data_IF_228470433840
#
_entry.id   IF_228470433840
#
_cell.length_a   1.000
_cell.length_b   1.000
_cell.length_c   1.000
_cell.angle_alpha   90.00
_cell.angle_beta   90.00
_cell.angle_gamma   90.00
#
_symmetry.space_group_name_H-M   'P 1'
#
loop_
_entity.id
_entity.type
_entity.pdbx_description
1 polymer ?
#
# COMPACT_ATOMS: atom_id res chain seq x y z
N UNK A 1 31.52 15.02 4.74
CA UNK A 1 30.46 15.61 4.29
C UNK A 1 29.77 14.59 3.42
N UNK A 2 28.99 13.54 3.91
CA UNK A 2 28.43 12.38 3.06
C UNK A 2 27.74 12.85 1.97
N UNK A 3 27.65 12.93 0.41
CA UNK A 3 27.10 13.55 -0.76
C UNK A 3 25.89 12.67 -0.30
N UNK A 4 24.50 13.78 -0.21
CA UNK A 4 23.25 13.48 0.21
C UNK A 4 23.32 12.13 -1.04
N UNK A 5 23.21 10.87 -1.39
CA UNK A 5 23.17 9.92 -2.02
C UNK A 5 21.81 10.19 -2.84
N UNK A 6 21.73 10.72 -3.51
CA UNK A 6 20.39 10.59 -4.40
C UNK A 6 19.39 9.56 -4.39
N UNK A 7 17.93 9.30 -4.09
CA UNK A 7 17.10 7.95 -3.96
C UNK A 7 16.20 8.35 -5.09
N UNK A 8 16.16 7.49 -6.05
CA UNK A 8 15.75 7.01 -6.97
C UNK A 8 14.96 5.74 -7.61
N UNK A 9 14.23 5.26 -6.62
CA UNK A 9 13.73 4.04 -6.11
C UNK A 9 12.68 3.72 -7.69
N UNK A 10 12.86 2.16 -7.88
CA UNK A 10 11.71 1.82 -9.02
C UNK A 10 10.98 0.24 -8.03
N UNK A 11 9.47 0.21 -8.20
CA UNK A 11 9.21 -0.75 -7.66
C UNK A 11 8.96 -1.69 -8.95
N UNK A 12 9.14 -3.25 -9.03
CA UNK A 12 9.72 -4.08 -9.79
C UNK A 12 9.23 -5.45 -9.45
N UNK A 13 8.64 -6.14 -10.23
CA UNK A 13 8.08 -7.71 -9.95
C UNK A 13 9.54 -8.70 -10.40
N UNK A 14 9.51 -9.94 -10.00
CA UNK A 14 10.55 -10.93 -10.60
C UNK A 14 10.19 -11.11 -11.84
N UNK A 15 9.22 -11.50 -12.30
CA UNK A 15 8.92 -11.54 -14.12
C UNK A 15 9.75 -10.92 -14.92
N UNK A 16 9.88 -9.61 -14.38
CA UNK A 16 10.69 -8.23 -15.57
C UNK A 16 12.40 -8.70 -15.63
N UNK A 17 12.90 -9.65 -15.04
CA UNK A 17 14.25 -9.62 -14.96
C UNK A 17 14.02 -11.73 -15.28
N UNK A 18 13.40 -11.93 -15.22
CA UNK A 18 13.22 -13.00 -15.56
C UNK A 18 12.80 -13.10 -17.65
N UNK A 19 11.60 -12.56 -18.35
CA UNK A 19 11.56 -11.64 -19.10
C UNK A 19 12.62 -11.19 -20.09
N UNK A 20 13.36 -10.37 -19.59
CA UNK A 20 14.30 -9.42 -19.77
C UNK A 20 15.80 -9.68 -19.56
N UNK A 21 15.97 -10.50 -19.13
CA UNK A 21 17.38 -10.55 -18.24
C UNK A 21 17.78 -9.43 -17.11
N UNK A 22 18.64 -10.17 -16.00
CA UNK A 22 18.78 -9.20 -15.05
C UNK A 22 19.72 -8.20 -15.62
N UNK A 23 20.50 -8.14 -16.10
CA UNK A 23 21.69 -7.02 -16.70
C UNK A 23 20.60 -6.02 -17.85
N UNK A 24 19.66 -6.23 -19.47
CA UNK A 24 19.27 -5.54 -19.61
C UNK A 24 18.08 -4.32 -18.42
N UNK A 25 17.69 -5.31 -17.76
CA UNK A 25 16.89 -4.47 -16.80
C UNK A 25 17.24 -3.41 -15.89
N UNK A 26 18.45 -3.66 -15.26
CA UNK A 26 19.65 -2.82 -15.00
C UNK A 26 20.17 -1.61 -15.89
N UNK A 27 20.38 -2.15 -17.15
CA UNK A 27 21.19 -0.99 -17.92
C UNK A 27 19.65 0.15 -18.25
N UNK A 28 18.86 -0.83 -18.27
CA UNK A 28 17.14 0.34 -18.79
C UNK A 28 17.27 1.19 -17.63
N UNK A 29 16.98 0.55 -15.92
CA UNK A 29 16.64 1.72 -15.02
C UNK A 29 18.11 2.38 -14.79
N UNK A 30 19.03 2.00 -14.88
CA UNK A 30 20.19 2.84 -14.51
C UNK A 30 20.17 3.91 -15.69
N UNK A 31 20.58 3.29 -16.59
CA UNK A 31 21.39 4.29 -17.61
C UNK A 31 19.69 5.26 -18.09
N UNK A 32 19.22 4.85 -18.67
CA UNK A 32 17.72 5.41 -19.06
C UNK A 32 17.35 6.27 -17.80
N UNK A 33 16.81 6.25 -17.08
CA UNK A 33 16.02 6.53 -15.83
C UNK A 33 17.26 7.11 -15.06
N UNK A 34 17.85 6.62 -14.41
CA UNK A 34 18.65 7.35 -13.52
C UNK A 34 18.06 6.30 -11.83
N UNK A 35 17.50 4.95 -12.23
CA UNK A 35 17.45 4.87 -10.86
C UNK A 35 18.49 3.99 -9.97
N UNK A 36 18.45 4.26 -9.01
CA UNK A 36 19.82 3.43 -8.37
C UNK A 36 19.40 2.67 -7.15
N UNK A 37 17.82 2.34 -6.47
CA UNK A 37 17.17 2.01 -5.50
C UNK A 37 16.41 0.77 -6.46
N UNK A 38 16.10 -0.16 -6.14
CA UNK A 38 15.56 -1.66 -6.67
C UNK A 38 14.45 -1.88 -5.96
N UNK A 39 12.99 -1.91 -5.53
CA UNK A 39 11.91 -2.43 -4.18
C UNK A 39 11.78 -3.78 -5.32
N UNK A 40 12.16 -4.99 -5.05
CA UNK A 40 11.33 -6.28 -5.84
C UNK A 40 9.98 -6.99 -4.94
N UNK A 41 9.46 -7.19 -5.31
CA UNK A 41 8.19 -7.73 -4.39
C UNK A 41 8.46 -9.14 -4.35
N UNK A 42 9.34 -9.30 -3.41
CA UNK A 42 9.81 -10.86 -3.20
C UNK A 42 8.65 -11.56 -2.48
N UNK A 43 7.79 -11.35 -2.38
CA UNK A 43 6.20 -12.04 -2.02
C UNK A 43 5.22 -11.64 -2.16
N UNK A 44 4.28 -12.38 -3.06
CA UNK A 44 3.48 -11.05 -3.59
C UNK A 44 2.02 -12.65 -3.87
N UNK A 45 1.07 -12.22 -4.22
CA UNK A 45 -0.29 -13.19 -4.34
C UNK A 45 -1.00 -11.66 -5.71
N UNK A 46 -0.47 -11.03 -5.75
CA UNK A 46 -1.39 -9.34 -6.03
C UNK A 46 -0.48 -10.08 -7.54
N UNK A 47 -1.87 -9.99 -8.52
CA UNK A 47 -1.70 -10.39 -9.89
C UNK A 47 -0.43 -9.60 -10.66
N UNK A 48 -0.39 -8.32 -10.20
CA UNK A 48 0.25 -7.15 -11.32
C UNK A 48 1.77 -7.57 -10.61
N UNK A 49 2.04 -8.05 -9.57
CA UNK A 49 3.54 -8.16 -9.36
C UNK A 49 4.01 -9.33 -8.63
N UNK A 50 3.19 -10.96 -8.92
CA UNK A 50 2.76 -12.03 -9.07
C UNK A 50 3.49 -12.69 -10.43
N UNK A 51 3.20 -11.85 -11.96
CA UNK A 51 3.10 -12.31 -12.83
C UNK A 51 2.83 -11.53 -13.71
N UNK A 52 2.39 -12.20 -15.09
CA UNK A 52 1.82 -11.18 -16.49
C UNK A 52 0.39 -11.00 -16.33
N UNK A 53 0.20 -10.86 -15.05
CA UNK A 53 -1.67 -10.40 -14.77
C UNK A 53 -1.98 -9.03 -15.41
N UNK A 54 -1.55 -8.53 -16.29
CA UNK A 54 -1.95 -6.86 -16.59
C UNK A 54 -1.24 -6.87 -17.99
N UNK A 55 -2.12 -6.29 -18.93
CA UNK A 55 -1.59 -5.98 -20.57
C UNK A 55 -1.04 -4.96 -20.48
N UNK A 56 0.61 -5.20 -20.81
CA UNK A 56 1.48 -4.84 -21.19
C UNK A 56 1.82 -4.57 -22.40
N UNK A 57 1.08 -3.29 -22.44
CA UNK A 57 1.03 -1.98 -23.78
C UNK A 57 2.56 -1.33 -23.53
N UNK A 58 3.68 -1.45 -23.55
CA UNK A 58 4.60 -1.03 -23.69
C UNK A 58 5.71 -0.64 -24.96
N UNK A 59 5.86 0.32 -24.97
CA UNK A 59 6.67 1.10 -25.77
C UNK A 59 8.05 0.60 -25.62
N UNK A 60 8.49 -0.01 -27.05
CA UNK A 60 9.65 -0.44 -27.04
C UNK A 60 10.57 -2.13 -26.10
N UNK A 61 9.38 -2.20 -25.41
CA UNK A 61 9.87 -3.50 -24.64
C UNK A 61 9.88 -4.87 -25.12
N UNK A 62 10.08 -5.74 -24.83
CA UNK A 62 9.87 -7.22 -25.36
C UNK A 62 8.49 -7.58 -25.13
N UNK A 63 8.67 -8.18 -26.11
CA UNK A 63 6.83 -8.99 -26.07
C UNK A 63 6.98 -10.33 -25.18
N UNK A 64 6.08 -10.01 -23.94
CA UNK A 64 5.87 -10.74 -22.83
C UNK A 64 4.97 -11.80 -22.82
N UNK A 65 4.25 -11.83 -24.05
CA UNK A 65 3.27 -12.50 -24.31
C UNK A 65 1.69 -11.58 -24.00
N UNK A 66 0.56 -12.80 -24.04
CA UNK A 66 -0.66 -12.42 -23.48
C UNK A 66 -0.76 -12.54 -22.14
N UNK A 67 -1.39 -11.36 -21.42
CA UNK A 67 -1.41 -11.13 -20.07
C UNK A 67 -2.51 -12.32 -19.69
N UNK A 68 -1.80 -13.05 -18.82
CA UNK A 68 -2.75 -14.08 -18.03
C UNK A 68 -4.09 -13.47 -17.21
N UNK A 69 -4.73 -14.06 -17.42
CA UNK A 69 -6.19 -13.13 -16.69
C UNK A 69 -5.72 -13.68 -15.07
N UNK A 70 -6.36 -12.59 -14.24
CA UNK A 70 -5.79 -12.41 -12.77
C UNK A 70 -6.16 -13.76 -12.38
N UNK A 71 -5.14 -14.64 -12.51
CA UNK A 71 -5.37 -15.55 -11.48
C UNK A 71 -4.48 -15.77 -9.89
N UNK A 72 -5.04 -16.01 -8.76
CA UNK A 72 -4.18 -16.00 -7.90
C UNK A 72 -2.97 -16.90 -7.78
N UNK A 73 -2.27 -16.55 -8.83
CA UNK A 73 -0.83 -17.02 -8.91
C UNK A 73 0.33 -16.24 -7.73
N UNK A 74 1.21 -17.01 -7.50
CA UNK A 74 2.07 -16.14 -6.44
C UNK A 74 2.68 -16.82 -5.39
N UNK A 75 3.17 -16.04 -4.49
CA UNK A 75 4.19 -16.51 -3.78
C UNK A 75 5.41 -15.88 -2.87
N UNK A 76 6.09 -16.54 -2.47
CA UNK A 76 7.59 -16.06 -2.32
C UNK A 76 8.28 -16.74 -3.98
N UNK A 77 9.14 -15.39 -3.98
CA UNK A 77 10.03 -15.65 -5.33
C UNK A 77 11.64 -15.59 -5.16
N UNK A 78 11.61 -15.90 -3.95
CA UNK A 78 13.01 -16.19 -3.48
C UNK A 78 12.22 -17.70 -2.58
N UNK A 79 13.87 -18.56 -2.19
CA UNK A 79 13.97 -19.93 -2.05
C UNK A 79 14.28 -19.65 -0.27
N UNK A 80 13.20 -19.34 0.03
CA UNK A 80 13.08 -19.83 1.95
C UNK A 80 13.39 -20.76 2.41
N UNK A 81 14.26 -20.31 3.33
CA UNK A 81 15.40 -21.26 4.49
C UNK A 81 14.35 -21.78 5.65
N UNK A 82 14.23 -23.04 5.40
CA UNK A 82 13.66 -23.87 6.47
C UNK A 82 13.69 -23.54 7.66
N UNK A 83 15.01 -22.95 8.11
CA UNK A 83 15.60 -23.40 9.45
C UNK A 83 14.88 -21.91 10.61
N UNK A 84 14.62 -20.87 9.62
CA UNK A 84 13.60 -19.72 9.97
C UNK A 84 12.14 -19.80 10.19
N UNK A 85 11.45 -21.11 9.60
CA UNK A 85 10.00 -21.56 9.64
C UNK A 85 10.06 -22.72 10.42
N UNK A 86 10.99 -22.74 11.33
CA UNK A 86 10.84 -24.03 12.24
C UNK A 86 9.17 -23.98 12.97
N UNK A 87 9.29 -23.14 13.58
CA UNK A 87 8.51 -22.76 14.79
C UNK A 87 7.05 -21.97 14.32
N UNK A 88 6.92 -21.90 12.75
CA UNK A 88 5.76 -21.17 12.21
C UNK A 88 4.68 -22.32 12.17
N UNK A 89 3.03 -21.74 11.65
CA UNK A 89 2.24 -23.17 11.27
C UNK A 89 2.10 -23.10 9.66
N UNK A 90 2.65 -21.71 8.91
CA UNK A 90 2.64 -21.56 7.72
C UNK A 90 4.37 -21.75 7.24
N UNK A 91 4.73 -22.96 6.35
CA UNK A 91 6.06 -23.97 6.06
C UNK A 91 6.64 -23.07 4.55
N UNK A 92 7.75 -23.48 4.25
CA UNK A 92 7.77 -23.10 2.97
C UNK A 92 7.20 -23.37 1.50
N UNK A 93 6.91 -24.92 1.94
CA UNK A 93 6.60 -25.29 0.75
C UNK A 93 4.63 -25.09 0.83
N UNK A 94 3.98 -24.14 1.65
CA UNK A 94 3.08 -23.90 1.50
C UNK A 94 2.94 -22.49 0.81
N UNK A 95 3.72 -21.32 0.88
CA UNK A 95 4.02 -19.92 0.19
C UNK A 95 5.01 -20.15 -0.87
N UNK A 96 5.99 -20.79 -1.43
CA UNK A 96 6.69 -21.10 -2.57
C UNK A 96 5.97 -20.82 -3.85
N UNK A 97 6.34 -19.62 -4.59
CA UNK A 97 5.57 -19.44 -5.70
C UNK A 97 5.68 -20.91 -6.46
N UNK A 98 4.78 -20.93 -7.32
CA UNK A 98 4.59 -21.99 -7.77
C UNK A 98 4.44 -21.97 -9.43
N UNK A 99 4.91 -20.50 -10.10
CA UNK A 99 4.97 -20.11 -11.20
C UNK A 99 6.23 -20.90 -12.50
N UNK A 100 5.83 -21.58 -12.96
CA UNK A 100 6.66 -22.37 -14.34
C UNK A 100 7.49 -21.12 -14.89
N UNK A 101 7.48 -19.86 -15.08
CA UNK A 101 7.67 -18.44 -15.78
C UNK A 101 9.22 -18.89 -15.08
N UNK A 102 8.91 -18.66 -13.25
CA UNK A 102 10.31 -18.79 -12.78
C UNK A 102 10.81 -20.12 -12.15
N UNK A 103 10.12 -21.31 -12.06
CA UNK A 103 10.46 -22.31 -11.61
C UNK A 103 11.18 -22.24 -10.53
N UNK A 104 12.59 -22.99 -9.99
CA UNK A 104 13.41 -22.99 -9.23
C UNK A 104 14.30 -21.52 -8.86
N UNK A 105 14.58 -20.28 -9.56
CA UNK A 105 15.07 -19.38 -9.02
C UNK A 105 14.55 -18.71 -7.65
N UNK A 106 16.07 -18.44 -7.60
CA UNK A 106 15.70 -17.07 -6.35
C UNK A 106 15.89 -15.98 -6.76
N UNK A 107 14.96 -14.88 -6.35
CA UNK A 107 15.07 -13.55 -7.15
C UNK A 107 16.04 -12.45 -6.51
N UNK A 108 16.45 -12.56 -5.36
CA UNK A 108 17.47 -12.09 -4.47
C UNK A 108 19.09 -12.35 -4.82
N UNK A 109 19.06 -14.02 -5.53
CA UNK A 109 20.55 -13.81 -5.24
C UNK A 109 20.48 -13.97 -6.75
N UNK A 110 19.96 -13.74 -7.75
CA UNK A 110 20.01 -13.84 -9.07
C UNK A 110 20.22 -11.78 -9.40
N UNK A 111 19.44 -11.53 -8.59
CA UNK A 111 19.49 -9.52 -9.00
C UNK A 111 20.75 -9.05 -8.14
N UNK A 112 20.98 -9.22 -6.94
CA UNK A 112 21.71 -8.65 -5.92
C UNK A 112 23.57 -8.45 -6.23
N UNK A 113 23.95 -9.48 -6.89
CA UNK A 113 25.34 -9.34 -7.82
C UNK A 113 25.17 -8.62 -8.71
N UNK A 114 24.40 -8.40 -9.69
CA UNK A 114 24.59 -7.61 -10.83
C UNK A 114 24.12 -6.54 -10.08
N UNK A 115 22.96 -6.15 -9.45
CA UNK A 115 22.82 -4.50 -8.63
C UNK A 115 23.88 -4.03 -8.24
N UNK A 116 24.60 -4.58 -7.13
CA UNK A 116 26.10 -3.89 -6.16
C UNK A 116 27.06 -4.11 -7.51
N UNK A 117 27.40 -4.25 -8.11
CA UNK A 117 28.62 -4.51 -9.12
C UNK A 117 28.28 -2.74 -9.96
N UNK A 118 26.38 -2.74 -9.86
CA UNK A 118 26.41 -1.43 -10.42
C UNK A 118 26.10 0.09 -9.46
N UNK A 119 26.21 -0.60 -8.08
CA UNK A 119 25.93 0.19 -7.11
C UNK A 119 25.01 0.40 -6.46
N UNK A 120 23.93 -0.07 -7.17
CA UNK A 120 22.66 0.10 -6.92
C UNK A 120 21.99 -0.83 -5.55
N UNK A 121 20.92 0.18 -4.87
CA UNK A 121 20.28 -0.35 -3.57
C UNK A 121 19.69 -1.80 -3.73
N UNK A 122 19.46 -2.82 -3.22
CA UNK A 122 18.44 -4.30 -3.39
C UNK A 122 17.47 -4.25 -2.01
N UNK A 123 15.83 -3.44 -2.09
CA UNK A 123 15.21 -3.76 -0.67
C UNK A 123 13.89 -4.39 -1.23
N UNK A 124 13.80 -5.37 -0.62
CA UNK A 124 12.59 -6.16 -0.94
C UNK A 124 11.46 -5.43 -0.40
N UNK A 125 10.21 -5.64 -1.45
CA UNK A 125 9.53 -5.09 -1.27
C UNK A 125 8.00 -6.12 -0.32
N UNK A 126 7.59 -6.25 0.72
CA UNK A 126 6.80 -6.64 1.73
C UNK A 126 5.51 -6.03 1.84
N UNK A 127 4.10 -6.56 1.25
CA UNK A 127 2.98 -6.06 1.23
C UNK A 127 1.85 -6.35 2.20
N UNK A 128 1.12 -6.07 3.13
CA UNK A 128 0.49 -6.53 4.31
C UNK A 128 -0.84 -5.29 3.61
N UNK A 129 -1.88 -6.11 4.13
CA UNK A 129 -2.61 -7.93 4.24
C UNK A 129 -1.87 -8.82 2.51
N UNK A 130 -1.13 -9.51 2.49
CA UNK A 130 -0.55 -10.53 1.33
C UNK A 130 -1.93 -11.17 0.78
N UNK A 131 -2.57 -11.60 1.35
CA UNK A 131 -3.98 -11.83 0.82
C UNK A 131 -5.05 -11.19 0.62
N UNK A 132 -4.83 -9.60 0.16
CA UNK A 132 -6.07 -9.12 -0.02
C UNK A 132 -6.62 -8.57 -1.47
N UNK A 133 -6.14 -9.59 -1.90
CA UNK A 133 -6.94 -10.23 -3.98
C UNK A 133 -6.97 -11.46 -4.11
N UNK A 134 -7.26 -12.67 -2.61
CA UNK A 134 -7.83 -13.79 -2.84
C UNK A 134 -8.68 -14.30 -2.95
N UNK A 135 -9.86 -12.96 -2.55
CA UNK A 135 -11.08 -12.84 -2.26
C UNK A 135 -11.80 -13.11 -3.52
N UNK A 136 -11.12 -12.64 -4.74
CA UNK A 136 -11.59 -12.13 -5.98
C UNK A 136 -12.28 -13.63 -6.79
N UNK A 137 -11.05 -14.84 -6.47
CA UNK A 137 -11.50 -16.34 -7.21
C UNK A 137 -12.00 -16.98 -5.99
N UNK A 138 -11.07 -17.52 -4.92
CA UNK A 138 -10.77 -18.44 -4.09
C UNK A 138 -9.53 -18.37 -3.14
N UNK A 139 -9.64 -18.04 -1.72
CA UNK A 139 -9.17 -18.00 -0.94
C UNK A 139 -8.46 -19.09 -0.36
N UNK A 140 -8.75 -20.36 -1.09
CA UNK A 140 -8.22 -21.51 -1.51
C UNK A 140 -6.48 -21.77 -2.28
N UNK A 141 -6.72 -21.10 -3.42
CA UNK A 141 -5.61 -21.02 -4.20
C UNK A 141 -4.27 -20.49 -3.92
N UNK A 142 -4.24 -20.00 -3.00
CA UNK A 142 -3.30 -19.29 -2.04
C UNK A 142 -2.18 -20.31 -1.62
N UNK A 143 -2.34 -21.78 -1.30
CA UNK A 143 -1.61 -22.49 -1.11
C UNK A 143 -1.02 -22.85 0.51
N UNK A 144 -1.80 -22.17 0.98
CA UNK A 144 -2.18 -22.05 3.00
C UNK A 144 -2.94 -22.91 3.22
N UNK A 145 -2.41 -23.55 4.47
CA UNK A 145 -3.37 -24.80 4.86
C UNK A 145 -4.67 -24.32 5.80
N UNK A 146 -5.33 -24.58 5.65
CA UNK A 146 -6.48 -23.96 6.75
C UNK A 146 -6.36 -22.29 6.67
N UNK A 147 -6.31 -21.70 5.78
CA UNK A 147 -6.21 -20.32 5.51
C UNK A 147 -7.07 -19.70 6.08
N UNK A 148 -8.46 -19.91 6.32
CA UNK A 148 -9.66 -19.38 7.26
C UNK A 148 -9.69 -19.29 8.42
N UNK A 149 -8.81 -20.05 9.00
CA UNK A 149 -8.31 -19.70 10.84
C UNK A 149 -7.08 -18.53 10.58
N UNK A 150 -7.01 -17.89 9.46
CA UNK A 150 -5.78 -16.81 9.73
C UNK A 150 -7.06 -15.06 9.50
N UNK A 151 -7.82 -15.75 8.85
CA UNK A 151 -8.81 -14.29 8.73
C UNK A 151 -9.42 -13.68 9.39
N UNK A 152 -9.59 -12.41 9.35
CA UNK A 152 -10.00 -11.23 10.14
C UNK A 152 -11.58 -11.57 10.15
N UNK A 153 -12.54 -11.52 11.14
CA UNK A 153 -13.74 -12.33 11.07
C UNK A 153 -14.28 -11.01 11.72
N UNK A 154 -15.56 -10.63 11.33
CA UNK A 154 -16.49 -9.80 10.90
C UNK A 154 -17.62 -9.62 11.90
N UNK A 155 -18.07 -8.61 12.71
CA UNK A 155 -19.18 -8.73 13.48
C UNK A 155 -20.57 -9.08 13.70
N UNK A 156 -20.46 -9.99 12.30
CA UNK A 156 -21.73 -11.55 12.16
C UNK A 156 -20.80 -12.51 12.17
N UNK A 157 -19.49 -12.66 12.48
CA UNK A 157 -18.71 -14.56 13.07
C UNK A 157 -18.43 -14.51 11.17
N UNK A 158 -18.65 -13.72 10.39
CA UNK A 158 -17.93 -14.43 8.79
C UNK A 158 -16.62 -13.92 8.79
N UNK A 159 -15.94 -14.90 8.04
CA UNK A 159 -14.51 -14.64 7.99
C UNK A 159 -14.58 -13.73 6.24
N UNK A 160 -13.44 -12.76 7.00
CA UNK A 160 -13.08 -11.42 5.63
C UNK A 160 -12.25 -12.22 4.71
N UNK A 161 -11.51 -11.53 4.05
CA UNK A 161 -10.33 -11.57 2.94
C UNK A 161 -9.46 -11.55 3.57
N UNK A 162 -8.97 -10.51 4.44
CA UNK A 162 -7.69 -10.32 5.09
C UNK A 162 -7.08 -10.77 5.99
N UNK A 163 -5.91 -11.12 6.25
CA UNK A 163 -5.42 -11.99 7.95
C UNK A 163 -5.61 -11.25 8.80
N UNK A 164 -6.00 -11.51 9.60
CA UNK A 164 -5.80 -10.95 10.84
C UNK A 164 -4.35 -10.74 11.59
N UNK A 165 -3.82 -9.80 11.74
CA UNK A 165 -2.55 -9.09 12.23
C UNK A 165 -2.18 -9.72 13.76
N UNK A 166 -3.33 -9.97 14.74
CA UNK A 166 -3.73 -10.42 16.04
C UNK A 166 -3.29 -11.75 16.04
N UNK A 167 -3.73 -12.76 15.05
CA UNK A 167 -3.27 -14.03 14.79
C UNK A 167 -1.69 -14.09 15.24
N UNK A 168 -1.39 -14.99 15.96
CA UNK A 168 0.24 -14.96 16.36
C UNK A 168 0.61 -16.02 15.28
N UNK A 169 0.01 -16.98 14.95
CA UNK A 169 1.13 -17.77 13.38
C UNK A 169 0.86 -17.03 12.66
N UNK A 170 0.23 -15.75 11.74
CA UNK A 170 0.22 -15.22 11.27
C UNK A 170 1.25 -13.87 11.16
N UNK A 171 1.37 -13.25 12.93
CA UNK A 171 2.53 -12.59 12.78
C UNK A 171 4.10 -13.14 12.86
N UNK A 172 3.69 -14.30 13.53
CA UNK A 172 5.35 -15.16 13.01
C UNK A 172 6.00 -15.79 12.20
N UNK A 173 4.81 -15.88 10.96
CA UNK A 173 5.14 -16.11 9.60
C UNK A 173 6.09 -14.93 9.33
N UNK A 174 5.40 -13.27 9.36
CA UNK A 174 5.73 -12.20 9.11
C UNK A 174 7.15 -12.02 9.78
N UNK A 175 7.91 -12.50 10.93
CA UNK A 175 8.70 -11.81 11.43
C UNK A 175 9.62 -13.41 11.00
N UNK A 176 9.50 -14.27 11.21
CA UNK A 176 10.31 -15.43 10.20
C UNK A 176 10.73 -14.65 8.85
N UNK A 177 9.51 -14.28 7.75
CA UNK A 177 10.34 -13.68 6.52
C UNK A 177 11.13 -12.88 6.42
N UNK A 178 10.56 -11.58 7.56
CA UNK A 178 11.76 -10.67 7.24
C UNK A 178 13.75 -11.15 8.14
N UNK A 179 13.40 -11.92 8.86
CA UNK A 179 14.51 -12.43 9.69
C UNK A 179 15.27 -13.30 8.57
N UNK A 180 14.91 -14.28 7.73
CA UNK A 180 15.13 -14.88 6.89
C UNK A 180 16.42 -14.27 5.66
N UNK A 181 15.11 -12.95 5.08
CA UNK A 181 15.43 -12.02 4.13
C UNK A 181 17.19 -11.09 4.88
N UNK A 182 16.78 -11.02 6.22
CA UNK A 182 17.66 -10.29 6.60
C UNK A 182 19.14 -11.06 6.82
N UNK A 183 19.39 -12.14 6.79
CA UNK A 183 20.06 -13.04 7.35
C UNK A 183 20.98 -13.71 6.45
N UNK A 184 19.54 -14.10 4.97
CA UNK A 184 20.64 -14.81 4.07
C UNK A 184 20.72 -14.00 2.65
N UNK A 185 20.28 -13.15 2.77
CA UNK A 185 21.03 -12.38 1.47
C UNK A 185 21.24 -10.60 1.89
N UNK A 186 22.45 -10.34 0.98
CA UNK A 186 22.69 -8.82 1.11
C UNK A 186 21.68 -7.58 0.69
N UNK A 187 20.94 -7.82 1.46
CA UNK A 187 19.95 -6.62 1.07
C UNK A 187 20.37 -5.30 1.69
N UNK A 188 19.65 -3.90 1.43
CA UNK A 188 20.19 -2.38 1.43
C UNK A 188 18.74 -2.41 2.81
N UNK A 189 17.59 -2.99 2.39
CA UNK A 189 16.40 -2.80 3.61
C UNK A 189 15.33 -3.36 2.68
N UNK A 190 14.20 -2.90 3.69
CA UNK A 190 12.87 -2.95 2.77
C UNK A 190 11.99 -1.63 3.18
N UNK A 191 11.03 -1.71 1.92
CA UNK A 191 9.83 -1.65 1.64
C UNK A 191 8.82 -1.99 2.35
N UNK A 192 8.27 -1.56 3.56
CA UNK A 192 7.15 -2.22 4.20
C UNK A 192 6.25 -1.55 3.57
N UNK A 193 4.92 -2.12 3.49
CA UNK A 193 3.34 -1.65 3.13
C UNK A 193 2.55 -2.71 3.99
N UNK A 194 1.55 -1.53 4.27
CA UNK A 194 0.40 -1.54 5.27
C UNK A 194 -0.71 -0.90 4.53
N UNK A 195 -1.54 -1.38 4.25
CA UNK A 195 -2.74 -1.12 3.20
C UNK A 195 -3.86 -1.63 4.22
N UNK A 196 -4.27 -1.62 5.07
CA UNK A 196 -6.12 -2.28 5.77
C UNK A 196 -6.97 -0.61 6.04
N UNK A 197 -8.21 -1.53 5.86
CA UNK A 197 -9.03 -0.34 6.60
C UNK A 197 -9.17 -0.83 7.90
N UNK A 198 -9.59 0.61 8.91
CA UNK A 198 -10.39 0.55 10.30
C UNK A 198 -11.76 0.04 10.09
N UNK A 199 -12.16 -0.83 11.13
CA UNK A 199 -13.70 -0.80 11.33
C UNK A 199 -14.40 0.31 10.85
N UNK A 200 -14.43 1.29 11.17
CA UNK A 200 -14.97 2.67 10.52
C UNK A 200 -14.96 3.08 9.20
N UNK A 201 -13.74 2.82 9.13
CA UNK A 201 -13.55 3.16 7.31
C UNK A 201 -13.89 2.17 6.54
N UNK A 202 -14.14 0.70 6.67
CA UNK A 202 -14.99 -0.24 6.42
C UNK A 202 -16.15 -0.20 6.06
N UNK A 203 -16.95 0.22 7.19
CA UNK A 203 -18.21 0.70 7.59
C UNK A 203 -18.84 1.52 6.33
N UNK A 204 -17.83 3.06 6.40
CA UNK A 204 -17.80 4.12 5.55
C UNK A 204 -17.86 3.44 4.04
N UNK A 205 -17.57 2.34 3.68
CA UNK A 205 -17.09 1.68 2.35
C UNK A 205 -18.30 0.73 1.92
N UNK A 206 -19.25 0.56 2.82
CA UNK A 206 -19.94 -0.32 2.64
C UNK A 206 -19.88 -2.13 3.35
N UNK A 207 -18.72 -2.06 4.04
CA UNK A 207 -18.48 -3.42 4.79
C UNK A 207 -18.80 -3.61 5.92
N UNK A 208 -19.24 -4.77 6.02
CA UNK A 208 -19.35 -5.22 7.86
C UNK A 208 -17.68 -5.09 8.53
N UNK A 209 -17.61 -4.11 9.37
CA UNK A 209 -16.94 -3.98 10.09
C UNK A 209 -15.89 -5.58 10.58
N UNK A 210 -14.75 -5.54 10.84
CA UNK A 210 -13.50 -6.65 11.71
C UNK A 210 -12.18 -5.95 12.29
N UNK A 211 -11.86 -6.75 13.00
CA UNK A 211 -11.47 -7.90 13.21
C UNK A 211 -12.44 -7.62 14.93
N UNK A 212 -13.56 -8.96 14.63
CA UNK A 212 -13.53 -9.68 16.02
C UNK A 212 -13.53 -11.32 16.63
N UNK A 213 -12.26 -11.37 15.70
CA UNK A 213 -11.81 -13.20 16.20
C UNK A 213 -11.17 -13.38 17.22
N UNK A 214 -10.83 -14.53 17.47
CA UNK A 214 -11.30 -15.15 18.71
C UNK A 214 -9.33 -14.22 19.87
N UNK A 215 -8.28 -14.13 18.69
CA UNK A 215 -7.15 -13.53 18.69
C UNK A 215 -7.27 -12.01 19.22
N UNK A 216 -8.45 -11.46 18.64
CA UNK A 216 -8.82 -9.47 18.88
C UNK A 216 -8.99 -9.92 20.22
N UNK A 217 -10.65 -10.70 20.43
CA UNK A 217 -11.17 -10.51 21.40
C UNK A 217 -10.03 -10.79 22.82
N UNK A 218 -9.34 -11.71 22.61
CA UNK A 218 -8.31 -12.36 23.98
C UNK A 218 -8.06 -11.02 24.44
N UNK A 219 -6.91 -10.56 23.06
CA UNK A 219 -6.15 -9.44 23.62
C UNK A 219 -7.07 -8.31 23.71
N UNK A 220 -7.95 -7.70 23.61
CA UNK A 220 -8.69 -6.70 24.19
C UNK A 220 -9.33 -6.69 25.22
N UNK A 221 -9.69 -8.45 26.04
CA UNK A 221 -9.59 -8.64 27.25
C UNK A 221 -8.95 -8.23 27.96
N UNK A 222 -7.70 -8.78 27.65
CA UNK A 222 -6.38 -8.44 28.66
C UNK A 222 -5.56 -7.27 28.74
N UNK A 223 -6.39 -6.09 27.84
CA UNK A 223 -6.12 -4.76 27.92
C UNK A 223 -7.15 -3.73 28.80
N UNK A 224 -8.12 -4.92 29.35
CA UNK A 224 -9.00 -4.34 30.42
C UNK A 224 -10.68 -4.02 28.97
N UNK A 225 -10.81 -4.01 27.70
CA UNK A 225 -12.09 -3.60 26.73
C UNK A 225 -12.79 -4.98 26.48
N UNK A 226 -13.78 -4.71 26.96
CA UNK A 226 -14.84 -5.96 27.00
C UNK A 226 -15.43 -5.66 25.16
N UNK A 227 -14.77 -7.06 24.77
CA UNK A 227 -15.25 -7.25 22.98
C UNK A 227 -17.04 -7.14 22.55
N UNK A 228 -16.91 -7.59 23.27
CA UNK A 228 -18.61 -7.69 23.16
C UNK A 228 -19.71 -6.72 23.25
N UNK A 229 -19.02 -5.74 24.33
CA UNK A 229 -19.80 -4.38 24.41
C UNK A 229 -19.42 -3.48 23.28
N UNK A 230 -17.83 -3.97 22.67
CA UNK A 230 -17.80 -3.10 21.87
C UNK A 230 -18.49 -3.76 20.27
N UNK A 231 -18.27 -5.01 20.54
CA UNK A 231 -19.19 -5.30 19.12
C UNK A 231 -20.63 -5.52 19.19
N UNK A 232 -21.61 -4.86 20.36
CA UNK A 232 -22.82 -4.28 19.95
C UNK A 232 -22.58 -3.11 19.65
N UNK A 233 -21.98 -2.21 20.20
CA UNK A 233 -21.82 -0.88 19.75
C UNK A 233 -21.83 -0.56 17.89
N UNK A 234 -20.76 -1.69 17.85
CA UNK A 234 -20.35 -1.50 16.25
C UNK A 234 -22.15 -2.19 15.67
N UNK A 235 -22.59 -2.98 15.99
CA UNK A 235 -24.14 -3.39 15.40
C UNK A 235 -24.77 -2.22 15.05
N UNK A 236 -24.92 -1.20 16.27
CA UNK A 236 -25.83 -0.04 16.26
C UNK A 236 -25.24 1.27 14.93
N UNK A 237 -23.80 0.95 15.15
CA UNK A 237 -23.49 2.11 13.81
C UNK A 237 -23.66 1.59 13.05
N UNK A 238 -23.72 0.14 12.41
CA UNK A 238 -23.49 -0.32 11.13
C UNK A 238 -25.23 -0.79 10.96
N UNK A 239 -26.12 -0.83 11.75
CA UNK A 239 -27.28 -0.03 11.37
C UNK A 239 -27.49 1.05 10.69
N UNK A 240 -26.80 2.27 11.77
CA UNK A 240 -26.89 3.50 10.71
C UNK A 240 -26.45 3.95 9.39
N UNK A 241 -25.05 2.75 9.31
CA UNK A 241 -24.68 3.29 7.73
C UNK A 241 -25.29 2.37 6.72
N UNK A 242 -25.94 1.14 7.28
CA UNK A 242 -26.87 0.54 6.33
C UNK A 242 -28.20 1.41 5.41
N UNK A 243 -29.09 1.82 7.16
CA UNK A 243 -30.05 2.73 6.79
C UNK A 243 -29.16 4.24 6.09
N UNK A 244 -28.41 4.49 5.74
CA UNK A 244 -27.93 5.75 5.26
C UNK A 244 -27.52 5.07 3.65
N UNK A 245 -26.96 3.97 3.43
CA UNK A 245 -26.69 3.81 2.06
C UNK A 245 -28.00 2.98 1.63
N UNK A 246 -29.37 2.86 2.40
CA UNK A 246 -30.65 2.24 1.70
C UNK A 246 -31.18 3.65 1.42
N UNK A 247 -31.34 4.85 1.79
CA UNK A 247 -31.71 5.76 1.28
C UNK A 247 -32.73 6.06 2.58
N UNK A 248 -32.07 5.95 3.75
CA UNK A 248 -33.40 6.23 4.71
C UNK A 248 -33.13 7.24 5.08
N UNK A 249 -33.97 8.01 5.62
CA UNK A 249 -34.36 9.73 6.39
C UNK A 249 -33.45 9.79 7.70
N UNK A 250 -33.02 10.88 7.79
CA UNK A 250 -32.84 10.90 9.62
C UNK A 250 -33.08 12.43 9.81
N UNK A 251 -33.56 12.69 10.49
CA UNK A 251 -34.49 14.22 11.76
C UNK A 251 -33.89 15.01 11.57
N UNK A 252 -32.35 15.02 11.76
CA UNK A 252 -32.10 15.99 12.18
C UNK A 252 -30.42 15.85 11.14
N UNK A 253 -30.59 14.80 9.81
CA UNK A 253 -29.56 14.96 8.84
C UNK A 253 -28.42 14.27 9.25
N UNK A 254 -27.58 13.46 8.08
CA UNK A 254 -26.83 12.14 8.31
C UNK A 254 -25.74 12.51 9.44
N UNK A 255 -25.04 13.47 9.33
CA UNK A 255 -23.72 13.68 10.14
C UNK A 255 -24.03 13.94 11.29
N UNK A 256 -25.42 14.75 12.04
CA UNK A 256 -25.61 15.07 13.10
C UNK A 256 -25.92 13.54 13.97
N UNK A 257 -26.86 12.60 13.48
CA UNK A 257 -27.32 11.60 13.54
C UNK A 257 -26.08 10.59 13.72
N UNK A 258 -25.06 10.13 12.69
CA UNK A 258 -23.62 9.90 12.94
C UNK A 258 -22.91 10.15 14.78
N UNK A 259 -22.85 11.20 14.93
CA UNK A 259 -22.23 11.98 15.78
C UNK A 259 -22.94 11.47 16.91
N UNK A 260 -24.27 11.47 16.60
CA UNK A 260 -25.03 10.77 17.92
C UNK A 260 -24.61 9.52 17.96
N UNK A 261 -24.85 8.39 17.13
CA UNK A 261 -24.26 7.30 17.34
C UNK A 261 -23.26 7.01 18.05
N UNK A 262 -22.16 8.21 17.37
CA UNK A 262 -20.80 7.91 17.97
C UNK A 262 -21.08 8.29 19.93
N UNK A 263 -21.51 9.37 20.29
CA UNK A 263 -21.77 9.77 21.69
C UNK A 263 -22.35 8.49 22.67
N UNK A 264 -23.26 7.87 22.14
CA UNK A 264 -24.45 7.14 22.51
C UNK A 264 -23.32 5.39 22.56
N UNK A 265 -22.16 5.46 22.14
CA UNK A 265 -21.47 4.45 21.83
C UNK A 265 -20.04 4.39 21.56
N UNK A 266 -19.21 4.85 22.84
CA UNK A 266 -17.74 5.68 23.15
C UNK A 266 -17.23 3.90 22.62
N UNK A 267 -17.59 2.76 22.64
CA UNK A 267 -17.06 1.47 22.91
C UNK A 267 -16.73 1.92 21.27
N UNK A 268 -16.55 2.06 20.40
CA UNK A 268 -16.48 2.15 18.85
C UNK A 268 -15.24 2.93 19.07
N UNK A 269 -14.68 4.12 19.62
CA UNK A 269 -13.78 4.80 19.92
C UNK A 269 -12.59 4.05 20.28
N UNK A 270 -13.03 3.18 21.44
CA UNK A 270 -12.41 2.44 21.75
C UNK A 270 -11.63 1.45 21.09
N UNK A 271 -12.50 0.60 20.50
CA UNK A 271 -12.03 -0.70 19.51
C UNK A 271 -11.39 -0.11 18.57
N UNK A 272 -11.92 0.66 17.49
CA UNK A 272 -10.98 1.82 16.21
C UNK A 272 -9.90 1.81 16.89
N UNK A 273 -9.28 2.52 18.02
CA UNK A 273 -8.11 2.20 18.17
C UNK A 273 -7.19 1.37 18.47
N UNK A 274 -8.17 0.42 19.77
CA UNK A 274 -7.51 -0.82 19.88
C UNK A 274 -6.87 -1.50 18.63
N UNK A 275 -8.05 -1.51 17.66
CA UNK A 275 -7.58 -2.46 16.23
C UNK A 275 -5.87 -1.71 15.75
N UNK A 276 -6.37 0.00 15.97
CA UNK A 276 -5.59 0.99 15.20
C UNK A 276 -3.47 0.44 15.41
N UNK A 277 -3.96 0.59 17.11
CA UNK A 277 -2.50 0.13 17.82
C UNK A 277 -2.09 -1.17 17.28
N UNK A 278 -3.08 -2.13 17.59
CA UNK A 278 -2.55 -3.71 16.59
C UNK A 278 -1.49 -3.79 15.47
N UNK A 279 -2.37 -3.00 14.82
CA UNK A 279 -2.01 -2.78 13.31
C UNK A 279 -0.21 -2.40 13.42
N UNK A 280 -0.38 -1.29 13.64
CA UNK A 280 0.89 -0.53 14.10
C UNK A 280 2.38 -1.53 14.93
N UNK A 281 1.72 -1.94 15.69
CA UNK A 281 2.73 -3.18 16.93
C UNK A 281 3.01 -3.88 15.84
N UNK A 282 2.36 -5.07 14.49
CA UNK A 282 3.76 -5.25 13.82
C UNK A 282 4.42 -4.70 13.01
N UNK A 283 3.96 -3.49 12.60
CA UNK A 283 5.09 -2.43 11.84
C UNK A 283 6.34 -2.32 12.63
N UNK A 284 6.55 -2.04 14.19
CA UNK A 284 7.26 -1.91 15.17
C UNK A 284 8.15 -2.84 15.42
N UNK A 285 7.40 -4.44 15.35
CA UNK A 285 7.99 -5.38 15.49
C UNK A 285 8.89 -5.77 14.27
N UNK A 286 8.39 -5.42 13.08
CA UNK A 286 9.11 -5.76 12.17
C UNK A 286 10.28 -4.66 11.92
N UNK A 287 10.28 -3.63 12.50
CA UNK A 287 10.98 -2.28 11.87
C UNK A 287 12.39 -2.72 12.81
N UNK A 288 11.73 -2.92 14.37
CA UNK A 288 13.01 -3.79 15.32
C UNK A 288 13.50 -4.81 15.51
N UNK A 289 13.34 -5.60 14.34
CA UNK A 289 13.56 -6.83 13.58
C UNK A 289 14.95 -6.90 13.08
N UNK A 290 14.22 -5.87 12.04
CA UNK A 290 15.09 -5.27 10.81
C UNK A 290 16.62 -4.39 11.90
N UNK A 291 16.03 -3.77 12.72
CA UNK A 291 17.43 -3.15 13.49
C UNK A 291 18.02 -3.57 14.05
N UNK A 292 17.42 -4.91 14.57
CA UNK A 292 18.25 -5.55 15.56
C UNK A 292 19.27 -6.88 14.43
N UNK A 293 18.78 -7.34 13.53
CA UNK A 293 19.44 -7.94 12.81
C UNK A 293 20.76 -7.33 11.66
N UNK A 294 20.55 -6.34 11.48
CA UNK A 294 21.45 -4.97 11.65
C UNK A 294 20.94 -3.62 11.06
N UNK A 295 21.68 -2.98 12.17
CA UNK A 295 21.35 -1.36 12.10
C UNK A 295 21.64 -0.93 11.04
N UNK A 296 22.61 -0.74 10.14
CA UNK A 296 22.44 -0.18 9.05
C UNK A 296 21.30 -0.35 7.69
N UNK A 297 20.46 -1.26 8.20
CA UNK A 297 19.22 -2.28 6.74
C UNK A 297 18.47 -0.94 7.26
N UNK A 298 17.92 -0.15 6.13
CA UNK A 298 16.89 0.57 6.38
C UNK A 298 15.31 0.10 6.18
N UNK A 299 14.65 0.97 6.92
CA UNK A 299 12.98 0.13 6.68
C UNK A 299 12.24 1.25 6.57
N UNK A 300 11.72 1.23 5.57
CA UNK A 300 10.60 2.20 4.46
C UNK A 300 9.23 2.12 4.61
N UNK A 301 8.33 3.08 5.08
CA UNK A 301 7.13 2.83 5.26
C UNK A 301 6.10 3.14 3.87
N UNK A 302 5.52 2.63 3.43
CA UNK A 302 4.76 2.65 2.53
C UNK A 302 3.32 3.58 2.62
N UNK A 303 3.04 4.66 2.98
CA UNK A 303 1.68 5.20 2.54
C UNK A 303 0.74 5.21 1.67
N UNK A 304 -0.66 4.54 2.32
CA UNK A 304 -1.79 4.47 1.04
C UNK A 304 -2.41 5.72 0.73
N UNK A 305 -2.24 5.81 -1.12
CA UNK A 305 -3.01 7.41 -0.98
C UNK A 305 -4.52 7.39 -1.05
N UNK A 306 -5.31 6.49 -0.48
CA UNK A 306 -6.50 6.92 0.63
C UNK A 306 -6.20 7.62 1.57
N UNK A 307 -4.89 7.42 1.81
CA UNK A 307 -4.46 8.53 3.61
C UNK A 307 -4.79 9.98 3.29
N UNK A 308 -4.96 10.49 2.13
CA UNK A 308 -4.90 11.40 1.57
C UNK A 308 -6.63 12.07 1.55
N UNK A 309 -7.10 11.11 1.39
CA UNK A 309 -8.98 11.50 0.99
C UNK A 309 -9.93 11.05 1.84
N UNK A 310 -9.26 10.09 2.68
CA UNK A 310 -10.38 9.21 3.84
C UNK A 310 -10.07 10.07 5.23
N UNK A 311 -11.07 11.21 5.96
CA UNK A 311 -10.81 11.37 7.14
C UNK A 311 -10.42 10.99 8.11
N UNK A 312 -11.13 9.45 8.11
CA UNK A 312 -10.66 8.66 9.32
C UNK A 312 -9.34 7.95 9.69
N UNK A 313 -8.87 7.82 8.14
CA UNK A 313 -7.30 7.08 7.86
C UNK A 313 -6.52 8.62 8.33
N UNK A 314 -6.58 9.57 7.85
CA UNK A 314 -5.82 10.78 7.62
C UNK A 314 -5.57 11.02 9.35
N UNK A 315 -6.65 11.04 10.60
CA UNK A 315 -6.69 11.57 11.43
C UNK A 315 -6.19 10.48 12.01
N UNK A 316 -6.15 9.08 12.01
CA UNK A 316 -5.03 7.94 12.54
C UNK A 316 -3.87 7.98 12.41
N UNK A 317 -3.64 9.06 11.51
CA UNK A 317 -2.17 8.45 11.04
C UNK A 317 -1.10 9.56 10.43
N UNK A 318 -0.92 10.07 12.29
CA UNK A 318 -0.12 11.53 12.07
C UNK A 318 1.28 11.06 11.52
N UNK A 319 1.76 12.09 10.51
CA UNK A 319 3.31 11.76 10.60
C UNK A 319 4.67 11.17 11.09
N UNK A 320 4.43 12.52 12.52
CA UNK A 320 5.44 12.16 13.55
C UNK A 320 5.52 10.75 14.03
N UNK A 321 4.02 10.30 14.11
CA UNK A 321 4.08 8.86 14.82
C UNK A 321 4.98 7.88 14.03
N UNK A 322 4.95 7.80 13.05
CA UNK A 322 5.43 6.72 11.78
C UNK A 322 7.05 7.13 11.49
N UNK A 323 7.78 8.28 12.10
CA UNK A 323 9.02 8.57 12.11
C UNK A 323 9.69 7.85 13.08
N UNK A 324 8.79 6.83 14.19
CA UNK A 324 9.41 6.38 15.32
C UNK A 324 9.58 5.00 15.21
N UNK A 325 9.38 4.25 13.81
CA UNK A 325 9.56 3.28 13.31
C UNK A 325 9.57 2.88 11.74
N UNK A 326 10.24 4.10 10.98
CA UNK A 326 10.33 3.79 9.56
C UNK A 326 12.18 5.08 9.84
N UNK A 327 12.99 4.49 8.53
CA UNK A 327 13.86 5.32 8.00
C UNK A 327 13.61 6.36 7.08
N UNK A 328 12.66 6.03 6.33
CA UNK A 328 11.90 6.89 5.54
C UNK A 328 10.52 6.72 5.35
N UNK A 329 9.79 7.64 4.93
CA UNK A 329 8.37 7.65 4.27
C UNK A 329 7.84 7.32 2.71
N UNK A 330 7.32 6.85 2.11
CA UNK A 330 6.61 6.92 1.12
C UNK A 330 4.98 7.09 0.92
N UNK A 331 4.64 8.16 0.60
CA UNK A 331 3.54 8.56 0.32
C UNK A 331 2.87 8.57 -0.63
N UNK A 332 1.97 7.73 -1.56
CA UNK A 332 1.67 7.45 -2.58
C UNK A 332 0.90 8.42 -3.44
N UNK A 333 1.26 9.00 -4.24
CA UNK A 333 0.64 10.19 -5.17
C UNK A 333 0.41 9.42 -6.74
N UNK A 334 0.11 8.70 -6.86
CA UNK A 334 -0.31 8.39 -8.29
C UNK A 334 -1.38 9.43 -9.05
N UNK A 335 -1.31 10.15 -9.27
CA UNK A 335 -1.94 11.14 -10.06
C UNK A 335 -3.02 10.94 -11.18
N UNK A 336 -2.81 10.51 -11.96
CA UNK A 336 -3.46 10.14 -12.44
C UNK A 336 -4.74 8.42 -12.16
N UNK A 337 -4.30 8.59 -11.24
CA UNK A 337 -5.75 7.23 -10.70
C UNK A 337 -6.14 7.81 -8.84
N UNK A 338 -5.61 9.00 -8.70
CA UNK A 338 -5.84 9.35 -7.22
C UNK A 338 -7.05 10.03 -7.89
N UNK A 339 -7.54 10.60 -8.82
CA UNK A 339 -9.00 11.06 -9.44
C UNK A 339 -10.06 10.50 -8.98
N UNK A 340 -9.91 9.39 -9.73
CA UNK A 340 -10.82 7.90 -9.41
C UNK A 340 -11.10 7.42 -7.89
N UNK A 341 -9.73 7.70 -7.17
CA UNK A 341 -9.86 6.58 -5.44
C UNK A 341 -10.33 8.40 -5.03
N UNK A 342 -10.31 9.64 -4.94
CA UNK A 342 -11.16 11.02 -4.72
C UNK A 342 -12.65 10.65 -4.82
N UNK A 343 -12.84 10.24 -6.02
CA UNK A 343 -14.28 10.31 -6.02
C UNK A 343 -14.98 9.25 -5.71
N UNK A 344 -14.12 7.93 -5.38
CA UNK A 344 -15.08 6.61 -4.37
C UNK A 344 -14.79 7.23 -3.38
N UNK A 345 -13.83 7.74 -2.98
CA UNK A 345 -14.17 7.69 -1.14
C UNK A 345 -14.99 9.16 -1.07
N UNK A 346 -15.48 10.08 -2.37
CA UNK A 346 -16.27 11.05 -1.61
C UNK A 346 -17.67 10.43 -1.90
N UNK A 347 -17.88 9.40 -3.13
CA UNK A 347 -19.11 8.63 -3.54
C UNK A 347 -19.37 8.19 -1.49
N UNK A 348 -18.25 7.39 -0.86
CA UNK A 348 -19.02 6.53 -0.11
C UNK A 348 -19.05 7.16 0.76
N UNK A 349 -18.85 8.47 1.22
CA UNK A 349 -19.22 9.66 1.97
C UNK A 349 -20.46 9.92 2.12
N UNK A 350 -20.38 10.57 0.63
CA UNK A 350 -22.21 11.14 0.27
C UNK A 350 -23.15 9.97 0.54
N UNK A 351 -22.73 8.74 0.47
CA UNK A 351 -23.86 7.64 0.91
C UNK A 351 -23.99 7.41 2.40
N UNK A 352 -23.21 7.77 2.91
CA UNK A 352 -22.94 7.45 4.66
C UNK A 352 -23.25 8.81 4.83
N UNK A 353 -22.20 9.00 5.38
CA UNK A 353 -21.71 10.47 6.81
C UNK A 353 -22.73 11.91 6.11
N UNK A 354 -22.45 11.82 5.02
CA UNK A 354 -22.58 13.21 4.16
C UNK A 354 -23.90 12.91 3.51
N UNK A 355 -24.31 12.30 3.38
CA UNK A 355 -25.62 12.00 2.25
C UNK A 355 -26.52 13.28 1.94
N UNK A 356 -27.02 14.21 2.68
CA UNK A 356 -27.42 15.16 2.88
C UNK A 356 -27.28 16.25 2.20
N UNK A 357 -25.61 16.44 1.13
CA UNK A 357 -25.20 17.09 0.39
C UNK A 357 -25.09 16.27 -0.85
N UNK A 358 -25.39 16.97 -2.02
CA UNK A 358 -24.91 16.29 -3.01
C UNK A 358 -23.35 16.44 -3.34
N UNK A 359 -22.93 15.05 -4.19
CA UNK A 359 -21.52 15.07 -4.61
C UNK A 359 -20.52 16.47 -5.00
N UNK A 360 -21.78 17.30 -6.16
CA UNK A 360 -21.34 18.53 -6.44
C UNK A 360 -20.90 19.66 -5.31
N UNK A 361 -21.71 19.60 -4.24
CA UNK A 361 -21.42 20.51 -3.17
C UNK A 361 -20.64 19.76 -1.96
N UNK A 362 -20.47 18.72 -1.66
CA UNK A 362 -19.60 17.99 -0.83
C UNK A 362 -18.13 18.36 -1.59
N UNK A 363 -17.78 17.75 -2.45
CA UNK A 363 -16.55 17.99 -3.15
C UNK A 363 -15.93 19.00 -2.94
N UNK A 364 -16.19 20.58 -3.35
CA UNK A 364 -15.47 21.87 -2.83
C UNK A 364 -15.38 21.78 -1.30
N UNK A 365 -16.26 21.30 -0.17
CA UNK A 365 -16.28 21.13 1.17
C UNK A 365 -15.02 20.40 1.55
N UNK A 366 -15.14 19.31 0.74
CA UNK A 366 -14.08 18.34 1.38
C UNK A 366 -12.52 18.98 0.57
N UNK A 367 -12.12 19.34 -0.66
CA UNK A 367 -10.87 20.09 -0.87
C UNK A 367 -10.65 21.01 -0.16
N UNK A 368 -11.26 21.95 0.65
CA UNK A 368 -11.28 23.24 1.70
C UNK A 368 -10.63 22.27 3.35
N UNK A 369 -11.03 20.76 3.54
CA UNK A 369 -10.86 20.66 4.73
C UNK A 369 -9.36 19.98 4.83
N UNK A 370 -9.26 18.80 3.39
CA UNK A 370 -7.95 18.18 3.00
C UNK A 370 -7.10 19.03 2.18
N UNK A 371 -6.90 20.83 2.37
CA UNK A 371 -6.03 21.35 1.08
C UNK A 371 -5.79 20.82 -0.32
N UNK A 372 -6.74 20.65 -0.52
CA UNK A 372 -6.85 20.15 -2.19
C UNK A 372 -7.21 21.34 -2.92
N UNK A 373 -6.90 21.43 -4.51
CA UNK A 373 -7.73 22.15 -5.36
C UNK A 373 -7.63 21.96 -6.52
N UNK A 374 -8.65 20.87 -7.11
CA UNK A 374 -8.47 19.95 -8.10
C UNK A 374 -10.16 20.25 -9.41
N UNK A 375 -9.87 19.74 -10.07
CA UNK A 375 -11.06 19.33 -11.11
C UNK A 375 -12.27 19.01 -10.40
N UNK A 376 -13.90 19.71 -10.37
CA UNK A 376 -14.56 19.67 -10.04
C UNK A 376 -15.27 18.16 -10.21
N UNK A 377 -16.12 17.47 -9.52
CA UNK A 377 -16.81 16.27 -8.98
C UNK A 377 -16.65 15.18 -10.62
N UNK A 378 -17.44 16.22 -11.59
CA UNK A 378 -17.93 15.35 -12.99
C UNK A 378 -16.80 14.96 -13.83
N UNK A 379 -15.97 16.17 -13.10
CA UNK A 379 -14.37 15.97 -14.50
C UNK A 379 -13.65 14.94 -13.63
N UNK A 380 -13.12 14.95 -12.54
CA UNK A 380 -12.42 14.78 -11.12
C UNK A 380 -11.20 13.06 -11.75
N UNK A 381 -12.43 12.03 -12.24
CA UNK A 381 -11.89 10.73 -12.78
C UNK A 381 -11.01 11.02 -13.82
N UNK A 382 -11.51 12.04 -14.55
CA UNK A 382 -10.84 12.23 -16.18
C UNK A 382 -9.62 12.82 -16.34
N UNK A 383 -9.84 14.13 -15.29
CA UNK A 383 -8.55 14.87 -15.33
C UNK A 383 -7.40 14.53 -14.22
N UNK A 384 -7.96 13.69 -13.43
CA UNK A 384 -6.37 12.77 -12.61
C UNK A 384 -6.78 14.08 -11.33
N UNK A 385 -5.02 14.12 -10.39
CA UNK A 385 -5.02 15.00 -9.90
C UNK A 385 -3.81 15.98 -10.58
N UNK A 386 -3.48 16.86 -10.39
CA UNK A 386 -2.52 17.76 -11.12
C UNK A 386 -1.43 17.65 -10.31
N UNK A 387 -0.24 17.41 -10.40
CA UNK A 387 1.16 17.25 -9.89
C UNK A 387 1.69 18.48 -9.41
N UNK A 388 0.99 19.62 -9.92
CA UNK A 388 1.67 21.18 -9.41
C UNK A 388 0.94 21.01 -8.30
N UNK A 389 -0.23 21.17 -7.85
CA UNK A 389 -0.97 20.97 -6.65
C UNK A 389 -1.11 20.06 -5.83
N UNK A 390 -1.50 18.66 -6.25
CA UNK A 390 -1.86 17.41 -5.50
C UNK A 390 -0.17 16.86 -4.82
N UNK A 391 0.86 16.56 -5.90
CA UNK A 391 1.93 15.90 -5.66
C UNK A 391 2.93 16.80 -4.56
N UNK A 392 2.59 18.18 -4.90
CA UNK A 392 3.43 19.37 -4.55
C UNK A 392 3.12 19.55 -2.50
N UNK A 393 1.78 19.14 -3.04
CA UNK A 393 0.77 19.59 -1.70
C UNK A 393 0.96 18.29 -0.60
N UNK A 394 0.74 17.15 -1.39
CA UNK A 394 1.03 16.30 -0.15
C UNK A 394 2.62 15.48 0.08
N UNK A 395 3.18 15.95 -0.97
CA UNK A 395 4.84 16.10 -0.14
C UNK A 395 5.00 17.07 0.97
N UNK A 396 4.76 18.30 0.55
CA UNK A 396 5.19 19.27 1.42
C UNK A 396 3.86 18.97 3.07
N UNK A 397 3.41 18.52 2.55
CA UNK A 397 2.45 18.16 4.23
C UNK A 397 3.14 17.00 4.88
N UNK A 398 3.63 16.28 4.07
CA UNK A 398 4.58 15.25 4.70
C UNK A 398 5.75 15.54 5.15
N UNK A 399 6.46 16.38 4.82
CA UNK A 399 7.68 16.74 5.00
C UNK A 399 7.66 17.42 6.27
N UNK A 400 6.63 18.47 6.74
CA UNK A 400 6.15 19.09 7.28
C UNK A 400 5.78 18.09 8.26
N UNK A 401 5.14 17.33 8.65
CA UNK A 401 4.60 15.99 9.49
C UNK A 401 5.46 15.56 9.80
N UNK A 402 6.70 15.45 9.14
CA UNK A 402 7.89 13.93 9.62
C UNK A 402 9.07 15.23 10.36
N UNK A 403 9.01 16.11 10.51
CA UNK A 403 9.89 17.17 11.22
C UNK A 403 11.17 17.15 10.95
N UNK A 404 11.59 16.77 9.56
CA UNK A 404 13.17 16.44 9.84
C UNK A 404 13.76 15.77 10.33
N UNK A 405 13.02 14.45 10.66
CA UNK A 405 12.85 12.68 11.50
C UNK A 405 13.84 11.88 10.42
N UNK A 406 12.51 11.78 9.20
CA UNK A 406 13.26 11.16 8.48
C UNK A 406 13.03 11.99 7.39
N UNK A 407 13.61 11.43 6.20
CA UNK A 407 13.24 11.44 4.28
C UNK A 407 12.24 11.25 4.01
N UNK A 408 11.40 12.15 3.41
CA UNK A 408 10.39 11.84 2.11
C UNK A 408 10.62 11.05 0.96
N UNK A 409 10.29 10.27 0.42
CA UNK A 409 10.89 9.89 -0.60
C UNK A 409 8.89 10.09 -1.44
N UNK A 410 8.34 10.23 -2.36
CA UNK A 410 7.31 10.38 -2.63
C UNK A 410 7.10 9.40 -3.58
N UNK A 411 6.09 8.35 -3.48
CA UNK A 411 5.68 7.35 -4.60
C UNK A 411 4.73 7.88 -5.85
N UNK A 412 5.36 7.89 -7.15
CA UNK A 412 5.11 8.64 -7.97
C UNK A 412 4.42 7.37 -9.13
N UNK A 413 3.03 7.49 -9.30
CA UNK A 413 2.21 6.82 -10.70
C UNK A 413 2.76 7.04 -11.63
N UNK A 414 3.75 5.38 -12.54
CA UNK A 414 3.56 5.93 -13.58
C UNK A 414 2.99 4.56 -14.13
N UNK A 415 2.19 4.67 -15.07
CA UNK A 415 1.33 3.69 -15.44
C UNK A 415 0.07 2.88 -15.04
N UNK A 416 -0.13 3.20 -13.51
CA UNK A 416 -0.87 2.75 -12.82
C UNK A 416 -2.12 2.08 -13.04
N UNK A 417 -2.55 1.15 -12.98
CA UNK A 417 -3.70 0.08 -13.68
C UNK A 417 -4.96 1.12 -13.78
N UNK A 418 -5.60 1.15 -15.02
CA UNK A 418 -6.77 1.62 -14.66
C UNK A 418 -7.94 0.98 -14.70
N UNK A 419 -9.00 1.55 -14.01
CA UNK A 419 -10.26 0.33 -13.93
C UNK A 419 -11.68 0.84 -14.97
N UNK A 420 -11.16 2.22 -15.31
CA UNK A 420 -12.27 2.74 -16.10
C UNK A 420 -11.84 3.26 -17.83
N UNK A 421 -12.34 3.41 -18.21
CA UNK A 421 -11.73 3.45 -19.96
C UNK A 421 -11.95 5.06 -19.57
N UNK A 422 -12.92 5.99 -19.06
CA UNK A 422 -12.55 7.34 -18.91
C UNK A 422 -12.00 8.12 -17.74
N UNK A 423 -10.71 7.18 -17.11
CA UNK A 423 -9.84 7.51 -15.88
C UNK A 423 -8.83 8.24 -16.97
N UNK A 424 -8.31 9.29 -16.33
CA UNK A 424 -6.85 9.80 -16.63
C UNK A 424 -5.80 8.86 -17.30
N UNK A 425 -4.49 9.18 -17.96
CA UNK A 425 -4.17 8.60 -18.41
C UNK A 425 -2.55 8.90 -18.22
N UNK A 426 -1.53 8.39 -17.87
CA UNK A 426 -0.53 9.14 -17.45
C UNK A 426 0.50 8.79 -18.63
N UNK A 427 1.12 10.18 -18.70
CA UNK A 427 2.17 10.86 -19.64
C UNK A 427 3.34 11.17 -19.23
N UNK A 428 3.97 11.10 -20.16
CA UNK A 428 5.69 12.13 -19.80
C UNK A 428 6.06 13.12 -19.29
N UNK A 429 4.29 13.75 -19.51
CA UNK A 429 4.52 15.19 -18.89
C UNK A 429 4.35 15.03 -17.67
N UNK A 430 3.15 14.31 -17.57
CA UNK A 430 2.78 14.31 -15.76
C UNK A 430 3.42 13.58 -14.83
N UNK A 431 4.61 12.51 -15.54
CA UNK A 431 5.41 12.29 -14.36
C UNK A 431 6.55 13.18 -14.70
N UNK A 432 7.13 14.10 -15.52
CA UNK A 432 8.12 15.05 -15.17
C UNK A 432 8.13 16.27 -14.41
N UNK A 433 6.43 16.81 -14.33
CA UNK A 433 5.55 17.59 -13.47
C UNK A 433 6.00 16.72 -11.98
N UNK A 434 5.80 16.05 -11.81
CA UNK A 434 5.58 14.48 -10.63
C UNK A 434 6.37 14.88 -9.94
N UNK A 435 8.26 14.66 -10.64
CA UNK A 435 9.59 14.52 -10.09
C UNK A 435 9.70 15.85 -9.75
N UNK A 436 9.63 17.19 -10.67
CA UNK A 436 9.59 18.06 -10.21
C UNK A 436 8.89 18.84 -8.80
N UNK A 437 7.46 18.38 -8.68
CA UNK A 437 6.69 19.03 -7.88
C UNK A 437 7.28 18.19 -6.49
N UNK A 438 8.24 17.19 -6.46
CA UNK A 438 8.53 16.34 -5.30
C UNK A 438 9.49 16.93 -4.63
N UNK A 439 10.76 17.57 -5.22
CA UNK A 439 11.88 18.28 -4.86
C UNK A 439 11.50 19.33 -4.78
N UNK A 440 10.13 20.28 -5.61
CA UNK A 440 10.24 21.84 -5.05
C UNK A 440 9.30 21.93 -3.90
N UNK A 441 8.89 20.58 -3.18
CA UNK A 441 8.16 20.48 -2.13
C UNK A 441 9.42 20.12 -1.23
N UNK A 442 10.26 20.00 -1.23
CA UNK A 442 11.24 19.45 0.01
C UNK A 442 11.43 18.12 -0.07
N UNK A 443 10.64 17.40 -0.91
CA UNK A 443 11.34 16.03 -0.80
C UNK A 443 12.36 15.64 -1.28
N UNK A 444 12.89 14.09 -0.75
CA UNK A 444 14.70 13.99 -1.10
C UNK A 444 14.44 12.52 -2.23
N UNK A 445 13.53 12.70 -2.56
CA UNK A 445 13.80 10.97 -3.37
C UNK A 445 12.48 11.10 -4.12
N UNK A 446 12.53 9.75 -4.75
CA UNK A 446 10.92 9.40 -5.83
C UNK A 446 11.30 8.11 -5.73
N UNK A 447 10.06 7.45 -5.94
CA UNK A 447 9.81 5.96 -6.23
C UNK A 447 8.85 5.91 -7.35
N UNK A 448 9.21 5.83 -8.20
CA UNK A 448 8.20 4.77 -9.54
C UNK A 448 7.05 3.69 -8.71
N UNK A 449 6.65 3.62 -9.14
CA UNK A 449 4.74 2.46 -8.50
C UNK A 449 3.89 2.49 -9.60
N UNK A 450 2.92 2.02 -9.53
CA UNK A 450 3.23 0.15 -8.82
C UNK A 450 3.66 -1.04 -9.28
N UNK A 451 4.84 -0.93 -10.56
CA UNK A 451 5.58 -2.01 -10.98
C UNK A 451 5.68 -1.70 -12.43
N UNK A 452 7.07 -1.67 -12.34
CA UNK A 452 7.68 -1.61 -13.62
C UNK A 452 7.33 -2.38 -15.15
N UNK A 453 6.89 -3.55 -14.61
CA UNK A 453 6.10 -4.44 -15.89
C UNK A 453 5.06 -3.72 -16.46
N UNK A 454 4.57 -2.63 -15.59
CA UNK A 454 3.32 -1.93 -16.37
C UNK A 454 3.52 -0.68 -16.73
N UNK A 455 4.85 -0.39 -17.03
CA UNK A 455 5.06 1.26 -17.14
C UNK A 455 6.22 1.38 -18.27
N UNK A 456 5.26 2.63 -19.09
CA UNK A 456 5.56 2.82 -20.87
C UNK A 456 7.73 3.68 -20.48
N UNK A 457 7.98 2.69 -21.37
CA UNK A 457 9.32 3.87 -21.19
C UNK A 457 9.27 4.82 -21.68
N UNK A 458 8.39 5.35 -22.85
CA UNK A 458 8.26 6.62 -23.09
C UNK A 458 7.70 7.80 -21.76
N UNK A 459 7.18 7.00 -20.95
CA UNK A 459 6.53 7.72 -19.79
C UNK A 459 7.76 7.57 -19.07
N UNK A 460 8.49 6.82 -18.59
CA UNK A 460 9.68 6.31 -17.56
C UNK A 460 10.81 8.15 -18.27
N UNK A 461 10.88 8.48 -19.47
CA UNK A 461 12.08 9.12 -19.94
C UNK A 461 11.10 10.59 -19.50
N UNK A 462 10.05 10.82 -19.25
CA UNK A 462 9.77 12.08 -18.36
C UNK A 462 10.49 12.19 -17.33
N UNK A 463 10.41 11.07 -16.14
CA UNK A 463 11.40 11.20 -14.96
C UNK A 463 12.98 11.26 -15.52
N UNK A 464 13.57 10.68 -16.08
CA UNK A 464 14.88 10.90 -16.61
C UNK A 464 15.07 12.36 -17.17
N UNK A 465 14.49 12.94 -17.85
CA UNK A 465 14.29 14.41 -18.47
C UNK A 465 14.39 15.65 -16.91
N UNK A 466 13.11 14.86 -16.05
CA UNK A 466 12.99 15.99 -14.59
C UNK A 466 14.57 15.50 -13.68
N UNK A 467 15.11 14.84 -13.72
CA UNK A 467 16.19 13.96 -13.05
C UNK A 467 17.33 14.39 -13.21
N UNK A 468 17.56 14.69 -14.96
CA UNK A 468 18.74 15.65 -15.30
C UNK A 468 18.30 17.01 -15.47
N UNK A 469 17.65 17.61 -15.32
CA UNK A 469 17.33 19.06 -14.83
C UNK A 469 17.59 19.10 -13.68
N UNK A 470 17.08 18.34 -12.91
CA UNK A 470 18.02 18.93 -11.42
C UNK A 470 19.42 18.23 -11.12
N UNK A 471 19.75 17.99 -12.02
CA UNK A 471 21.06 17.71 -11.93
C UNK A 471 21.50 15.90 -11.23
N UNK A 472 20.24 15.35 -10.84
CA UNK A 472 20.00 14.06 -10.23
C UNK A 472 20.49 13.07 -10.72
N UNK A 473 20.23 12.82 -12.27
CA UNK A 473 20.72 11.71 -13.40
C UNK A 473 22.27 12.38 -14.10
#
# INVERSE_FOLDING_TARGET
MTQDRKFVGIQISPISFIDEGVDAVLETLQDRVGVNVLMIGTVSWLGLKAGRSISYNLDGWPDHGVPEPLTMKGGAYIQPHEEFYAHTAIKPRHFRAKDKEIGDADILEMVIPAAKARGMKVMPELMEPIFKYAGHGSVNNVGIPNLPQYLEVDLYGRHGAEPCTNNPDYRRWWQSMVEDHCRSYAIDGFMWCNERRSPLDQMVAGQAPGCFCEHCRREAMQRGIDPEACRKAFLEVWEYFQKAQAGGEFVDGSLIEFIRVLFANPEILIWEKFWLERNKDLDRELYGMVKWANADLEFGLNVWNRNHFNLFRKAQWPWEEQTRYADWVKPITYQHQSGLIYHKEMSDLHKSIFRDLAPQELTPLMYKILGLDEAPWDNVVQAGLDPDTYVYGQCADTVRGVKGKVPVYMGLGVDAPRTRADQAVCTPDIVYRSVLATYRAGGKGVIFSPNYASMKLTNLDGAAKALTELGLK
#
